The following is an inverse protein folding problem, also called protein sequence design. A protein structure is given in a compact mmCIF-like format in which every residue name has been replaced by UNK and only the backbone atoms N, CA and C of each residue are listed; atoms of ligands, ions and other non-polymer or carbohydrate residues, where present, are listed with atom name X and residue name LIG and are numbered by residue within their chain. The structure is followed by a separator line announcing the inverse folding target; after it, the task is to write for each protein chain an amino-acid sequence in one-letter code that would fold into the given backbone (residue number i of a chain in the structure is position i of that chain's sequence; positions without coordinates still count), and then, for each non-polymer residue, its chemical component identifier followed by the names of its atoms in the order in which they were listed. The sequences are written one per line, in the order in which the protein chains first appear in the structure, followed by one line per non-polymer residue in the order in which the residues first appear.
data_IF_801450292875
#
_entry.id   IF_801450292875
#
_cell.length_a   1.000
_cell.length_b   1.000
_cell.length_c   1.000
_cell.angle_alpha   90.00
_cell.angle_beta   90.00
_cell.angle_gamma   90.00
#
_symmetry.space_group_name_H-M   'P 1'
#
loop_
_entity.id
_entity.type
_entity.pdbx_description
1 polymer ?
#
# COMPACT_ATOMS: atom_id res chain seq x y z
N UNK A 1 -10.70 -54.72 3.94
CA UNK A 1 -10.23 -54.02 2.46
C UNK A 1 -10.84 -52.86 1.89
N UNK A 2 -10.73 -51.58 2.85
CA UNK A 2 -11.43 -50.54 2.32
C UNK A 2 -10.31 -49.72 1.14
N UNK A 3 -10.19 -49.12 -0.03
CA UNK A 3 -9.73 -49.09 -0.96
C UNK A 3 -9.94 -47.65 -0.90
N UNK A 4 -9.05 -46.51 -0.15
CA UNK A 4 -8.87 -44.95 -0.80
C UNK A 4 -9.41 -44.82 -1.95
N UNK A 5 -9.99 -44.38 -2.57
CA UNK A 5 -10.16 -43.09 -3.57
C UNK A 5 -9.15 -42.17 -3.15
N UNK A 6 -8.23 -41.89 -3.90
CA UNK A 6 -7.27 -40.36 -3.77
C UNK A 6 -7.93 -39.69 -5.17
N UNK A 7 -8.70 -39.24 -4.55
CA UNK A 7 -9.14 -38.01 -5.51
C UNK A 7 -8.00 -36.29 -5.92
N UNK A 8 -8.05 -36.54 -7.12
CA UNK A 8 -6.48 -36.05 -7.90
C UNK A 8 -7.51 -34.20 -7.80
N UNK A 9 -6.76 -33.63 -7.22
CA UNK A 9 -7.15 -32.05 -7.16
C UNK A 9 -6.83 -31.44 -8.40
N UNK A 10 -8.11 -31.23 -8.89
CA UNK A 10 -8.14 -30.69 -10.20
C UNK A 10 -7.80 -28.89 -9.79
N UNK A 11 -6.85 -28.38 -11.10
CA UNK A 11 -6.41 -27.22 -10.74
C UNK A 11 -7.63 -25.89 -10.88
N UNK A 12 -7.69 -25.62 -10.06
CA UNK A 12 -8.74 -24.60 -9.70
C UNK A 12 -8.63 -23.27 -10.88
N UNK A 13 -9.33 -22.75 -11.43
CA UNK A 13 -9.70 -22.07 -12.12
C UNK A 13 -9.56 -20.57 -11.31
N UNK A 14 -7.43 -20.20 -11.94
CA UNK A 14 -7.13 -19.03 -11.23
C UNK A 14 -8.23 -17.34 -11.26
N UNK A 15 -8.28 -17.02 -10.16
CA UNK A 15 -9.04 -15.93 -10.48
C UNK A 15 -8.68 -14.45 -11.42
N UNK A 16 -9.36 -13.95 -12.18
CA UNK A 16 -8.75 -13.52 -13.01
C UNK A 16 -7.95 -12.18 -12.68
N UNK A 17 -6.77 -12.82 -12.61
CA UNK A 17 -5.73 -11.88 -12.99
C UNK A 17 -5.94 -10.56 -13.88
N UNK A 18 -5.75 -9.68 -13.13
CA UNK A 18 -5.80 -7.98 -14.03
C UNK A 18 -5.22 -8.06 -14.53
N UNK A 19 -4.37 -9.04 -15.64
CA UNK A 19 -3.41 -8.36 -16.51
C UNK A 19 -4.34 -9.30 -18.24
N UNK A 20 -5.33 -8.29 -18.28
CA UNK A 20 -5.90 -8.28 -19.59
C UNK A 20 -4.58 -7.54 -20.64
N UNK A 21 -3.58 -8.10 -20.92
CA UNK A 21 -2.51 -8.00 -21.76
C UNK A 21 -3.09 -7.55 -22.83
N UNK A 22 -2.72 -5.79 -23.15
CA UNK A 22 -2.29 -5.35 -24.32
C UNK A 22 -1.47 -6.13 -25.16
N UNK A 23 -1.34 -6.42 -26.16
CA UNK A 23 -0.48 -7.15 -27.07
C UNK A 23 0.20 -5.94 -28.00
N UNK A 24 1.51 -5.17 -27.43
CA UNK A 24 2.43 -4.52 -28.76
C UNK A 24 2.40 -2.83 -28.25
N UNK A 25 2.49 -2.60 -26.77
CA UNK A 25 2.91 -1.28 -26.89
C UNK A 25 4.49 -1.74 -25.71
N UNK A 26 5.49 -1.14 -26.98
CA UNK A 26 6.97 -2.13 -26.36
C UNK A 26 6.82 -1.73 -24.87
N UNK A 27 7.40 -2.55 -24.19
CA UNK A 27 8.30 -2.60 -23.14
C UNK A 27 9.54 -1.96 -23.24
N UNK A 28 9.16 -0.54 -22.31
CA UNK A 28 10.17 0.99 -21.84
C UNK A 28 11.09 -0.47 -20.67
N UNK A 29 12.00 -0.76 -21.48
CA UNK A 29 13.06 -1.59 -20.49
C UNK A 29 13.76 0.03 -19.74
N UNK A 30 13.27 -0.19 -18.69
CA UNK A 30 14.65 0.50 -17.62
C UNK A 30 15.74 -0.21 -18.29
N UNK A 31 16.91 1.00 -18.20
CA UNK A 31 17.82 0.81 -18.64
C UNK A 31 18.72 -0.56 -18.58
N UNK A 32 18.60 -1.10 -19.32
CA UNK A 32 19.49 -1.99 -19.81
C UNK A 32 21.13 -2.38 -19.11
N UNK A 33 20.85 -2.86 -18.25
CA UNK A 33 22.07 -2.85 -17.08
C UNK A 33 22.17 -2.65 -15.51
N UNK A 34 20.56 -2.19 -15.06
CA UNK A 34 20.76 -2.21 -13.47
C UNK A 34 19.30 -2.73 -12.92
N UNK A 35 19.24 -3.67 -12.53
CA UNK A 35 18.36 -4.82 -11.98
C UNK A 35 17.62 -3.25 -10.71
N UNK A 36 16.22 -2.79 -11.16
CA UNK A 36 15.84 -2.11 -10.25
C UNK A 36 15.43 -2.47 -8.84
N UNK A 37 15.83 -1.80 -8.06
CA UNK A 37 15.99 -2.29 -6.63
C UNK A 37 14.81 -1.30 -5.85
N UNK A 38 14.24 -1.58 -4.80
CA UNK A 38 13.07 -0.49 -4.21
C UNK A 38 13.75 0.43 -4.42
N UNK A 39 15.25 1.04 -4.29
CA UNK A 39 15.36 2.68 -4.35
C UNK A 39 15.23 2.88 -5.89
N UNK A 40 14.74 2.28 -6.85
CA UNK A 40 14.70 2.99 -7.70
C UNK A 40 12.53 3.30 -7.91
N UNK A 41 12.36 1.89 -7.65
CA UNK A 41 10.44 1.85 -7.82
C UNK A 41 10.17 3.19 -6.96
N UNK A 42 10.53 3.07 -5.13
CA UNK A 42 10.22 3.79 -4.57
C UNK A 42 10.46 5.10 -4.36
N UNK A 43 11.21 5.63 -5.57
CA UNK A 43 11.52 7.42 -5.97
C UNK A 43 10.24 8.07 -6.91
N UNK A 44 9.04 6.63 -6.93
CA UNK A 44 8.25 7.07 -8.09
C UNK A 44 7.13 7.94 -7.58
N UNK A 45 6.87 9.16 -8.10
CA UNK A 45 5.88 9.57 -7.12
C UNK A 45 4.62 9.09 -7.63
N UNK A 46 4.87 8.25 -8.68
CA UNK A 46 3.02 7.75 -8.79
C UNK A 46 2.26 6.51 -7.88
N UNK A 47 3.41 6.29 -7.09
CA UNK A 47 2.94 5.30 -5.96
C UNK A 47 2.09 6.30 -4.91
N UNK A 48 1.76 7.21 -5.06
CA UNK A 48 1.31 7.89 -4.10
C UNK A 48 -0.29 7.69 -5.13
N UNK A 49 -0.54 7.28 -6.06
CA UNK A 49 -2.19 6.84 -6.64
C UNK A 49 -2.01 6.10 -5.68
N UNK A 50 -1.47 4.75 -5.08
CA UNK A 50 -1.80 4.05 -4.18
C UNK A 50 -2.17 4.27 -2.79
N UNK A 51 -2.22 5.68 -2.40
CA UNK A 51 -1.95 5.88 -1.00
C UNK A 51 -3.34 5.73 -0.47
N UNK A 52 -4.48 6.09 -1.21
CA UNK A 52 -5.69 5.53 -0.52
C UNK A 52 -6.01 4.06 -0.90
N UNK A 53 -6.08 3.47 -1.75
CA UNK A 53 -5.86 1.75 -1.46
C UNK A 53 -5.07 0.97 -0.20
N UNK A 54 -3.89 1.65 0.07
CA UNK A 54 -2.73 1.12 0.89
C UNK A 54 -3.68 1.19 2.66
N UNK A 55 -4.07 2.64 2.82
CA UNK A 55 -4.84 3.31 4.11
C UNK A 55 -6.66 2.19 4.01
N UNK A 56 -7.30 2.49 3.42
CA UNK A 56 -8.43 1.47 3.34
C UNK A 56 -7.86 0.30 3.44
N UNK A 57 -6.90 -0.21 2.95
CA UNK A 57 -7.06 -2.34 3.25
C UNK A 57 -6.23 -2.01 5.03
N UNK A 58 -5.32 -1.33 4.88
CA UNK A 58 -4.84 -1.31 6.54
C UNK A 58 -5.93 -1.05 7.18
N UNK A 59 -6.77 -0.03 7.41
CA UNK A 59 -7.87 -0.14 8.42
C UNK A 59 -9.33 -0.65 8.40
N UNK A 60 -9.08 -1.58 6.92
CA UNK A 60 -10.03 -2.61 7.08
C UNK A 60 -9.51 -4.27 8.20
N UNK A 61 -8.17 -4.10 8.61
CA UNK A 61 -7.68 -4.97 9.99
C UNK A 61 -8.36 -4.23 11.16
N UNK A 62 -9.20 -4.84 11.91
CA UNK A 62 -9.94 -4.20 12.82
C UNK A 62 -8.67 -3.40 14.16
N UNK A 63 -7.80 -4.00 14.34
CA UNK A 63 -6.47 -4.06 15.10
C UNK A 63 -5.95 -2.13 14.65
N UNK A 64 -5.85 -2.27 13.70
CA UNK A 64 -5.34 -1.18 12.72
C UNK A 64 -6.49 0.09 12.70
N UNK A 65 -7.47 -0.43 12.15
CA UNK A 65 -8.77 0.45 12.10
C UNK A 65 -9.41 1.06 13.40
N UNK A 66 -9.53 0.34 14.22
CA UNK A 66 -9.70 1.10 15.32
C UNK A 66 -8.62 1.73 16.23
N UNK A 67 -7.46 1.86 15.69
CA UNK A 67 -6.21 2.37 16.70
C UNK A 67 -6.21 3.36 15.92
N UNK A 68 -6.38 3.78 14.70
CA UNK A 68 -6.87 5.17 13.77
C UNK A 68 -7.90 5.79 14.10
N UNK A 69 -9.35 5.13 14.03
CA UNK A 69 -10.19 5.61 14.48
C UNK A 69 -9.96 6.54 16.06
N UNK A 70 -9.15 5.81 17.10
CA UNK A 70 -9.58 6.49 18.39
C UNK A 70 -8.06 7.41 18.62
N UNK A 71 -7.46 7.17 18.20
CA UNK A 71 -5.99 7.71 18.70
C UNK A 71 -5.46 8.35 17.28
N UNK A 72 -6.26 8.99 16.01
CA UNK A 72 -5.51 9.36 15.14
C UNK A 72 -6.43 10.75 14.79
N UNK A 73 -5.98 12.04 14.68
CA UNK A 73 -6.60 13.04 13.75
C UNK A 73 -6.49 12.65 12.67
N UNK A 74 -6.50 11.68 11.93
CA UNK A 74 -6.87 11.41 10.86
C UNK A 74 -7.32 12.14 10.20
N UNK A 75 -8.60 12.23 9.89
CA UNK A 75 -9.48 12.93 9.40
C UNK A 75 -9.72 14.73 9.52
N UNK A 76 -8.74 15.09 10.35
CA UNK A 76 -8.36 16.61 10.32
C UNK A 76 -7.12 17.13 9.73
N UNK A 77 -5.89 15.97 9.65
CA UNK A 77 -4.78 16.18 8.97
C UNK A 77 -4.31 15.10 8.09
N UNK A 78 -4.85 14.89 7.31
CA UNK A 78 -4.51 13.45 6.39
C UNK A 78 -3.30 14.08 5.65
N UNK A 79 -3.00 14.96 5.67
CA UNK A 79 -1.93 15.62 4.41
C UNK A 79 -0.29 14.99 5.57
N UNK A 80 -0.62 15.53 6.24
CA UNK A 80 0.73 15.12 7.36
C UNK A 80 0.95 13.82 7.60
N UNK A 81 -0.31 13.08 7.96
CA UNK A 81 0.18 11.15 8.03
C UNK A 81 0.73 10.88 6.85
N UNK A 82 0.14 11.13 5.60
CA UNK A 82 0.64 10.58 4.11
C UNK A 82 1.86 11.47 4.56
N UNK A 83 2.15 12.24 4.45
CA UNK A 83 4.12 13.13 4.85
C UNK A 83 4.71 12.23 5.75
N UNK A 84 4.02 12.34 6.78
CA UNK A 84 4.82 11.15 7.71
C UNK A 84 4.74 10.06 6.97
N UNK A 85 4.01 8.94 6.92
CA UNK A 85 4.34 7.62 6.64
C UNK A 85 5.43 7.84 4.75
N UNK A 86 5.25 8.49 4.10
CA UNK A 86 6.12 8.71 3.38
C UNK A 86 7.72 8.57 3.56
N UNK A 87 7.92 10.11 4.38
CA UNK A 87 9.00 10.17 5.20
C UNK A 87 9.48 9.20 5.45
N UNK A 88 8.93 8.66 6.76
CA UNK A 88 9.37 7.08 7.26
C UNK A 88 9.94 6.04 5.77
N UNK A 89 9.14 5.79 5.15
CA UNK A 89 9.91 5.13 3.56
C UNK A 89 10.86 5.37 2.98
N UNK A 90 10.93 6.62 2.81
CA UNK A 90 11.66 6.88 1.97
C UNK A 90 13.45 7.79 2.54
N UNK A 91 13.31 7.42 4.28
CA UNK A 91 14.15 7.62 4.95
C UNK A 91 14.93 5.85 4.94
N UNK A 92 13.84 5.31 5.43
CA UNK A 92 14.75 3.73 5.55
C UNK A 92 15.62 3.62 4.32
N UNK A 93 14.79 3.62 3.17
CA UNK A 93 15.35 3.64 2.33
C UNK A 93 16.59 4.60 1.09
N UNK A 94 16.78 5.74 1.69
CA UNK A 94 17.53 6.64 0.91
C UNK A 94 18.45 7.88 1.90
N UNK A 95 17.88 7.10 3.07
CA UNK A 95 18.30 8.36 4.35
C UNK A 95 19.44 7.87 4.88
N UNK A 96 20.58 8.65 5.82
CA UNK A 96 21.53 8.52 6.20
C UNK A 96 20.93 7.76 7.52
N UNK A 97 22.17 7.15 8.15
CA UNK A 97 21.52 6.81 9.72
C UNK A 97 20.74 7.36 10.37
N UNK A 98 21.28 8.72 10.64
CA UNK A 98 20.87 9.65 11.87
C UNK A 98 19.42 9.89 11.35
N UNK A 99 19.38 10.32 10.00
CA UNK A 99 17.71 10.53 9.75
C UNK A 99 17.04 9.09 10.00
N UNK A 100 17.64 7.71 9.78
CA UNK A 100 16.84 6.67 9.97
C UNK A 100 16.77 6.96 11.80
N UNK A 101 17.37 7.34 12.38
CA UNK A 101 17.11 6.98 13.60
C UNK A 101 16.48 7.63 14.05
N UNK A 102 16.30 8.93 13.52
CA UNK A 102 15.52 10.38 13.76
C UNK A 102 13.74 9.69 13.29
N UNK A 103 13.62 9.38 12.28
CA UNK A 103 12.28 8.97 11.44
C UNK A 103 11.43 7.49 12.70
N UNK A 104 12.54 6.76 12.89
CA UNK A 104 11.90 5.39 13.80
C UNK A 104 11.53 6.73 14.95
N UNK A 105 12.43 6.98 15.74
CA UNK A 105 12.00 7.70 17.31
C UNK A 105 10.63 8.75 16.90
N UNK A 106 10.69 8.94 15.87
CA UNK A 106 9.29 10.05 15.46
C UNK A 106 7.87 8.91 15.41
N UNK A 107 8.14 7.74 14.74
CA UNK A 107 7.35 6.83 14.69
C UNK A 107 6.69 6.23 15.96
N UNK A 108 7.66 6.13 16.64
CA UNK A 108 7.50 5.28 17.95
C UNK A 108 6.98 5.94 18.50
N UNK A 109 7.47 6.85 18.79
CA UNK A 109 6.57 8.42 19.91
C UNK A 109 5.18 8.40 19.56
N UNK A 110 4.51 8.15 18.21
CA UNK A 110 3.29 8.42 17.48
C UNK A 110 2.37 6.89 17.99
N UNK A 111 3.72 6.16 17.85
CA UNK A 111 3.12 4.47 18.32
C UNK A 111 2.56 4.47 19.29
N UNK A 112 3.49 4.92 20.68
CA UNK A 112 3.27 5.09 21.76
C UNK A 112 1.75 4.64 22.75
N UNK A 113 1.00 5.98 22.15
CA UNK A 113 0.00 5.94 22.44
C UNK A 113 -1.45 5.61 21.91
N UNK A 114 -0.76 4.72 21.06
CA UNK A 114 -1.60 3.62 19.93
C UNK A 114 -1.93 2.40 20.82
N UNK A 115 -2.86 2.22 21.60
CA UNK A 115 -2.85 1.14 22.52
C UNK A 115 -4.45 1.10 23.26
N UNK A 116 -4.64 -0.02 23.27
CA UNK A 116 -6.08 -0.29 24.02
C UNK A 116 -5.81 -1.97 24.79
N UNK A 117 -5.93 -1.74 25.88
CA UNK A 117 -5.88 -3.40 26.92
C UNK A 117 -7.58 -4.24 26.23
N UNK A 118 -7.54 -5.48 26.01
CA UNK A 118 -8.97 -5.90 25.69
C UNK A 118 -9.34 -6.13 26.88
N UNK A 119 -10.57 -6.04 26.70
CA UNK A 119 -11.97 -5.71 27.54
C UNK A 119 -12.96 -6.66 27.12
N UNK A 120 -14.02 -6.97 27.59
CA UNK A 120 -15.43 -7.48 27.44
C UNK A 120 -15.67 -7.70 25.97
N UNK A 121 -15.57 -6.29 25.39
CA UNK A 121 -16.49 -5.84 24.00
C UNK A 121 -15.40 -5.91 23.04
N UNK A 122 -13.89 -5.93 23.30
CA UNK A 122 -13.08 -5.62 22.41
C UNK A 122 -11.59 -6.59 22.72
N UNK A 123 -10.86 -7.28 21.73
CA UNK A 123 -10.03 -8.01 21.74
C UNK A 123 -8.54 -7.00 22.16
N UNK A 124 -8.79 -5.68 22.09
CA UNK A 124 -7.78 -4.56 22.32
C UNK A 124 -6.42 -4.68 20.99
N UNK A 125 -5.91 -3.80 21.03
CA UNK A 125 -4.92 -3.08 19.71
C UNK A 125 -3.44 -2.94 20.36
N UNK A 126 -3.02 -2.39 20.03
CA UNK A 126 -1.52 -1.89 20.08
C UNK A 126 -0.44 -1.77 18.79
N UNK A 127 -0.47 -0.44 18.39
CA UNK A 127 0.62 0.10 17.16
C UNK A 127 2.10 -1.09 17.38
N UNK A 128 2.17 -1.02 18.10
CA UNK A 128 3.64 -2.81 18.71
C UNK A 128 3.57 -3.90 18.30
N UNK A 129 2.00 -4.45 17.71
CA UNK A 129 1.69 -5.42 17.33
C UNK A 129 2.21 -6.01 16.37
N UNK A 130 3.46 -6.88 16.46
CA UNK A 130 3.87 -7.53 14.94
C UNK A 130 3.24 -8.29 13.86
N UNK A 131 2.18 -8.77 14.30
CA UNK A 131 0.89 -8.75 13.51
C UNK A 131 0.27 -7.49 12.15
N UNK A 132 0.05 -6.98 13.49
CA UNK A 132 -0.21 -5.29 12.95
C UNK A 132 0.62 -4.62 11.55
N UNK A 133 1.89 -4.72 12.75
CA UNK A 133 2.73 -4.22 11.69
C UNK A 133 3.41 -4.92 10.34
N UNK A 134 2.97 -5.76 10.44
CA UNK A 134 3.15 -7.11 9.35
C UNK A 134 2.45 -6.39 8.20
N UNK A 135 1.08 -6.41 8.74
CA UNK A 135 -0.22 -6.28 7.74
C UNK A 135 0.54 -4.96 7.05
N UNK A 136 0.47 -4.14 7.82
CA UNK A 136 0.59 -2.28 7.60
C UNK A 136 2.01 -2.92 6.15
N UNK A 137 3.06 -3.61 6.69
CA UNK A 137 3.97 -3.52 5.68
C UNK A 137 3.55 -3.82 4.44
N UNK A 138 2.70 -5.26 4.61
CA UNK A 138 2.01 -6.11 3.09
C UNK A 138 1.31 -5.28 2.40
N UNK A 139 0.53 -4.39 2.79
CA UNK A 139 -0.38 -3.49 2.00
C UNK A 139 0.61 -2.79 1.77
N UNK A 140 1.67 -1.81 1.80
CA UNK A 140 2.10 -1.01 1.08
C UNK A 140 2.99 -1.68 0.60
N UNK A 141 3.41 -3.03 -0.07
CA UNK A 141 4.51 -4.05 -0.50
C UNK A 141 3.33 -3.86 -1.70
N UNK A 142 2.23 -4.65 -1.35
CA UNK A 142 1.08 -5.24 -2.82
C UNK A 142 0.93 -3.82 -3.48
N UNK A 143 0.54 -2.82 -2.53
CA UNK A 143 0.09 -1.74 -3.60
C UNK A 143 1.13 -1.05 -4.27
N UNK A 144 2.49 -0.80 -3.52
CA UNK A 144 3.76 -0.36 -4.54
C UNK A 144 3.73 -1.57 -6.12
N UNK A 145 3.23 -2.88 -5.95
CA UNK A 145 3.64 -3.60 -6.76
C UNK A 145 2.31 -3.57 -7.76
N UNK A 146 1.29 -3.16 -7.38
CA UNK A 146 0.14 -3.30 -8.34
C UNK A 146 0.10 -2.05 -9.10
N UNK A 147 0.52 -0.47 -8.62
CA UNK A 147 0.67 0.50 -9.12
C UNK A 147 2.10 -0.03 -10.21
N UNK A 148 3.03 -0.35 -9.82
CA UNK A 148 4.25 -0.47 -10.64
C UNK A 148 3.77 -1.22 -12.14
N UNK A 149 2.94 -2.22 -11.61
CA UNK A 149 2.72 -3.21 -12.70
C UNK A 149 1.85 -2.15 -13.83
N UNK A 150 0.84 -1.64 -13.03
CA UNK A 150 -0.51 -0.87 -13.82
C UNK A 150 0.78 -0.05 -14.72
N UNK A 151 1.29 0.74 -14.52
CA UNK A 151 2.39 1.71 -15.16
C UNK A 151 2.96 1.48 -16.07
N UNK A 152 3.80 0.49 -15.31
CA UNK A 152 4.79 0.09 -16.05
C UNK A 152 4.85 -1.41 -16.97
N UNK A 153 3.96 -2.35 -16.44
CA UNK A 153 4.09 -3.31 -16.45
C UNK A 153 4.30 -4.37 -15.98
N UNK A 154 4.22 -5.89 -15.98
CA UNK A 154 4.87 -6.83 -15.19
C UNK A 154 6.12 -6.59 -14.69
N UNK A 155 6.64 -6.74 -13.51
CA UNK A 155 7.67 -7.03 -12.87
C UNK A 155 8.65 -8.35 -14.02
N UNK A 156 9.83 -8.18 -14.34
CA UNK A 156 10.97 -9.72 -14.30
C UNK A 156 11.12 -9.95 -12.79
N UNK A 157 11.60 -11.71 -12.56
CA UNK A 157 11.41 -11.76 -11.32
C UNK A 157 12.75 -11.47 -10.55
N UNK A 158 13.76 -10.74 -11.08
CA UNK A 158 14.99 -10.95 -10.27
C UNK A 158 14.77 -9.57 -9.74
N UNK A 159 13.67 -8.62 -10.40
CA UNK A 159 13.49 -7.20 -9.91
C UNK A 159 12.36 -7.30 -9.04
N UNK A 160 11.54 -8.02 -9.12
CA UNK A 160 10.33 -8.84 -8.12
C UNK A 160 11.15 -8.96 -6.86
N UNK A 161 11.99 -10.01 -7.02
CA UNK A 161 12.34 -10.60 -5.68
C UNK A 161 13.05 -9.67 -5.04
N UNK A 162 14.24 -8.85 -5.26
CA UNK A 162 15.01 -7.57 -4.87
C UNK A 162 13.88 -7.02 -4.48
N UNK A 163 13.11 -6.29 -5.27
CA UNK A 163 11.63 -5.49 -4.76
C UNK A 163 10.88 -5.77 -3.33
N UNK A 164 10.92 -7.44 -3.29
CA UNK A 164 10.11 -8.09 -2.05
C UNK A 164 11.20 -8.13 -1.14
N UNK A 165 12.44 -8.67 -1.33
CA UNK A 165 13.32 -8.30 0.02
C UNK A 165 13.89 -6.92 0.62
N UNK A 166 13.38 -5.74 -0.09
CA UNK A 166 13.73 -4.68 0.17
C UNK A 166 12.97 -3.97 1.27
N UNK A 167 11.51 -4.82 0.69
CA UNK A 167 10.59 -4.06 1.68
C UNK A 167 10.42 -4.79 3.00
N UNK A 168 10.81 -5.60 3.37
CA UNK A 168 11.37 -6.46 4.51
C UNK A 168 11.64 -5.10 5.61
N UNK A 169 12.67 -4.50 4.73
CA UNK A 169 13.73 -3.65 5.54
C UNK A 169 12.60 -2.56 6.36
N UNK A 170 11.55 -2.28 5.93
CA UNK A 170 10.36 -0.93 6.12
C UNK A 170 9.80 -1.68 7.44
N UNK A 171 10.02 -3.31 8.02
CA UNK A 171 8.93 -3.92 9.23
C UNK A 171 9.94 -3.93 9.83
N UNK A 172 11.43 -4.40 10.01
CA UNK A 172 12.15 -4.71 10.71
C UNK A 172 13.18 -3.59 11.23
N UNK A 173 12.67 -2.60 10.31
CA UNK A 173 13.32 -1.11 10.66
C UNK A 173 12.67 -0.38 11.95
N UNK A 174 11.49 -0.87 12.60
CA UNK A 174 10.64 -0.82 13.34
C UNK A 174 11.02 -1.89 14.37
N UNK A 175 9.73 -2.73 14.78
CA UNK A 175 9.79 -3.92 15.77
C UNK A 175 9.27 -5.34 15.19
N UNK A 176 9.36 -5.39 13.91
CA UNK A 176 8.31 -6.30 13.14
C UNK A 176 10.17 -7.63 13.15
N UNK A 177 9.71 -8.61 13.35
CA UNK A 177 10.47 -9.72 13.57
C UNK A 177 10.72 -10.10 12.19
N UNK A 178 11.64 -10.59 12.07
CA UNK A 178 12.28 -10.41 10.84
C UNK A 178 11.96 -11.86 10.21
N UNK A 179 11.52 -13.27 10.66
CA UNK A 179 11.27 -13.99 10.62
C UNK A 179 9.42 -14.33 10.32
N UNK A 180 8.61 -13.12 11.04
CA UNK A 180 7.59 -13.08 10.49
C UNK A 180 7.18 -12.36 9.08
N UNK A 181 8.47 -11.92 8.28
CA UNK A 181 8.06 -11.15 6.86
C UNK A 181 8.20 -13.02 5.75
N UNK A 182 7.41 -13.20 5.40
CA UNK A 182 6.99 -14.37 4.73
C UNK A 182 8.41 -14.94 4.04
N UNK A 183 8.79 -16.18 4.10
CA UNK A 183 10.17 -15.48 3.11
C UNK A 183 10.78 -15.61 1.37
N UNK A 184 9.72 -15.33 0.66
CA UNK A 184 9.49 -15.54 -0.67
C UNK A 184 8.11 -14.90 -0.77
N UNK A 185 8.26 -14.29 -1.98
CA UNK A 185 7.11 -14.04 -2.82
C UNK A 185 5.66 -14.87 -2.80
N UNK A 186 6.37 -16.55 -2.92
CA UNK A 186 5.08 -17.43 -2.99
C UNK A 186 4.52 -17.51 -1.55
N UNK A 187 4.99 -17.43 -0.45
CA UNK A 187 4.74 -17.62 0.60
C UNK A 187 4.06 -15.89 1.15
N UNK A 188 4.11 -15.28 0.62
CA UNK A 188 3.59 -13.71 1.10
C UNK A 188 2.37 -13.90 0.04
N UNK A 189 2.23 -14.42 -0.91
CA UNK A 189 0.90 -14.50 -2.26
C UNK A 189 0.10 -15.16 -0.77
N UNK A 190 0.24 -16.62 -0.50
CA UNK A 190 -0.47 -17.42 0.66
C UNK A 190 -0.79 -16.22 1.59
N UNK A 191 -0.09 -16.08 2.32
CA UNK A 191 -0.24 -14.69 3.43
C UNK A 191 -1.63 -13.99 2.76
N UNK A 192 -0.98 -13.19 2.01
CA UNK A 192 -1.98 -12.25 1.50
C UNK A 192 -3.69 -12.40 1.45
N UNK A 193 -3.59 -13.69 0.13
CA UNK A 193 -4.64 -14.14 -0.26
C UNK A 193 -5.71 -14.23 0.88
N UNK A 194 -4.97 -15.23 1.88
CA UNK A 194 -5.44 -15.76 3.10
C UNK A 194 -6.09 -14.43 3.58
N UNK A 195 -5.47 -13.29 3.97
CA UNK A 195 -6.07 -12.16 4.67
C UNK A 195 -6.76 -11.36 4.18
N UNK A 196 -6.43 -11.31 3.05
CA UNK A 196 -7.73 -10.33 2.00
C UNK A 196 -8.79 -10.82 1.80
N UNK A 197 -8.85 -12.25 1.93
CA UNK A 197 -10.28 -13.32 2.13
C UNK A 197 -11.23 -12.97 3.45
N UNK A 198 -10.98 -12.93 4.51
CA UNK A 198 -10.77 -12.47 5.69
C UNK A 198 -11.34 -11.17 5.93
N UNK A 199 -10.99 -10.33 5.29
CA UNK A 199 -11.24 -8.95 5.65
C UNK A 199 -12.71 -8.26 5.36
N UNK A 200 -13.01 -7.33 6.50
CA UNK A 200 -14.39 -6.81 6.20
C UNK A 200 -14.24 -5.26 6.69
N UNK A 201 -14.69 -4.86 5.79
CA UNK A 201 -15.01 -3.20 6.91
C UNK A 201 -16.35 -2.96 7.53
N UNK A 202 -15.38 -2.91 8.75
CA UNK A 202 -16.21 -2.65 10.28
C UNK A 202 -16.94 -0.84 10.21
N UNK A 203 -17.89 -0.43 10.88
CA UNK A 203 -18.03 0.54 11.12
C UNK A 203 -17.21 1.90 11.54
N UNK A 204 -16.11 1.11 12.34
CA UNK A 204 -14.83 1.75 12.53
C UNK A 204 -13.75 2.67 10.98
N UNK A 205 -13.79 1.38 10.72
CA UNK A 205 -13.20 1.93 9.12
C UNK A 205 -13.82 2.50 8.04
N UNK A 206 -15.53 1.96 8.25
CA UNK A 206 -16.17 2.99 7.25
C UNK A 206 -16.21 4.54 7.56
N UNK A 207 -16.30 4.71 8.85
CA UNK A 207 -16.07 6.24 9.21
C UNK A 207 -14.69 7.01 8.96
N UNK A 208 -13.69 5.45 9.04
CA UNK A 208 -12.26 6.82 9.11
C UNK A 208 -12.02 6.99 7.26
N UNK A 209 -12.49 6.03 6.68
CA UNK A 209 -12.77 5.79 5.22
C UNK A 209 -13.39 6.98 4.45
N UNK A 210 -14.57 7.70 5.08
CA UNK A 210 -15.39 8.57 4.23
C UNK A 210 -14.55 9.31 4.95
N UNK A 211 -14.06 10.01 6.39
CA UNK A 211 -13.60 11.50 6.31
C UNK A 211 -12.05 11.43 5.74
N UNK A 212 -11.43 10.16 5.20
CA UNK A 212 -10.28 10.58 4.98
C UNK A 212 -10.66 10.54 3.26
N UNK A 213 -11.39 10.40 2.37
CA UNK A 213 -11.86 10.26 1.21
C UNK A 213 -12.90 11.59 1.09
N UNK A 214 -13.71 11.83 1.91
CA UNK A 214 -14.37 13.50 1.97
C UNK A 214 -13.86 14.59 2.85
N UNK A 215 -12.27 14.77 2.72
CA UNK A 215 -12.30 15.71 3.20
C UNK A 215 -13.18 17.29 3.58
N UNK A 216 -13.29 17.53 4.77
CA UNK A 216 -14.20 18.80 4.74
C UNK A 216 -13.15 20.11 5.07
N UNK A 217 -11.72 19.91 5.30
CA UNK A 217 -10.79 20.51 5.71
C UNK A 217 -10.10 20.49 4.78
N UNK A 218 -8.98 21.54 4.84
CA UNK A 218 -7.66 21.76 4.14
C UNK A 218 -7.68 22.68 3.15
N UNK A 219 -6.17 22.53 2.06
CA UNK A 219 -6.34 23.63 0.84
C UNK A 219 -7.54 23.20 -0.02
N UNK A 220 -7.87 24.20 -1.09
CA UNK A 220 -8.74 24.21 -1.99
C UNK A 220 -8.72 22.90 -3.20
N UNK A 221 -6.88 23.25 -3.32
CA UNK A 221 -6.14 22.26 -3.99
C UNK A 221 -6.46 20.50 -3.87
N UNK A 222 -6.38 20.48 -2.40
CA UNK A 222 -6.71 18.99 -2.29
C UNK A 222 -7.80 18.52 -2.24
N UNK A 223 -9.04 19.43 -1.96
CA UNK A 223 -10.27 19.12 -2.00
C UNK A 223 -10.85 18.92 -3.44
N UNK A 224 -9.96 19.58 -4.45
CA UNK A 224 -10.38 19.61 -5.68
C UNK A 224 -10.02 18.21 -6.67
N UNK A 225 -8.87 17.73 -5.93
CA UNK A 225 -8.16 16.70 -6.32
C UNK A 225 -8.87 14.89 -5.66
N UNK A 226 -9.93 14.97 -4.53
CA UNK A 226 -10.12 14.44 -3.90
C UNK A 226 -10.96 13.13 -4.34
N UNK A 227 -12.02 13.67 -5.63
CA UNK A 227 -12.64 13.11 -6.59
C UNK A 227 -12.21 12.18 -7.75
N UNK A 228 -10.85 12.72 -7.99
CA UNK A 228 -9.90 11.49 -9.09
C UNK A 228 -9.10 10.77 -7.67
N UNK A 229 -8.51 10.83 -6.87
CA UNK A 229 -7.71 10.30 -5.54
C UNK A 229 -9.11 8.71 -5.19
N UNK A 230 -10.79 9.18 -4.75
CA UNK A 230 -11.56 8.16 -4.77
C UNK A 230 -11.67 7.31 -5.55
N UNK A 231 -11.61 7.66 -6.72
CA UNK A 231 -11.52 7.21 -8.34
C UNK A 231 -10.71 5.92 -8.60
N UNK A 232 -9.70 6.27 -8.37
CA UNK A 232 -7.85 5.80 -8.19
C UNK A 232 -8.13 4.64 -6.87
N UNK A 233 -8.56 5.28 -5.65
CA UNK A 233 -8.58 4.27 -4.59
C UNK A 233 -10.00 2.90 -5.02
N UNK A 234 -10.73 3.38 -5.73
CA UNK A 234 -12.14 2.42 -5.73
C UNK A 234 -11.47 1.45 -6.52
N UNK A 235 -10.67 1.94 -7.88
CA UNK A 235 -10.12 1.35 -9.08
C UNK A 235 -9.08 -0.12 -8.85
N UNK A 236 -8.38 0.55 -7.69
CA UNK A 236 -7.14 -0.30 -6.90
C UNK A 236 -7.96 -1.67 -5.58
N UNK A 237 -8.88 -1.00 -5.05
CA UNK A 237 -9.20 -1.94 -3.81
C UNK A 237 -9.78 -3.55 -4.85
N UNK A 238 -9.75 -4.27 -4.00
CA UNK A 238 -10.51 -5.37 -3.82
C UNK A 238 -11.96 -5.37 -4.04
N UNK A 239 -12.98 -5.87 -4.99
CA UNK A 239 -14.47 -5.49 -5.21
C UNK A 239 -15.17 -5.81 -3.97
N UNK A 240 -14.58 -6.65 -3.17
CA UNK A 240 -15.70 -6.94 -2.14
C UNK A 240 -15.08 -6.24 -0.77
N UNK A 241 -13.64 -5.55 -1.10
CA UNK A 241 -13.83 -4.02 0.27
C UNK A 241 -13.91 -2.85 -0.29
N UNK A 242 -14.30 -2.92 -1.85
CA UNK A 242 -15.16 -1.48 -2.41
C UNK A 242 -16.42 -1.44 -1.75
N UNK A 243 -16.89 -2.69 -2.00
CA UNK A 243 -18.42 -2.73 -1.49
C UNK A 243 -18.27 -2.37 0.08
N UNK A 244 -17.55 -3.02 0.92
CA UNK A 244 -17.56 -3.06 2.47
C UNK A 244 -17.55 -1.71 2.47
N UNK A 245 -16.44 -0.59 1.99
CA UNK A 245 -16.76 0.47 2.02
C UNK A 245 -17.47 1.34 1.57
N UNK A 246 -17.99 0.98 0.94
CA UNK A 246 -19.45 1.95 0.24
C UNK A 246 -18.71 2.63 -1.41
N UNK A 247 -17.99 2.37 -1.83
CA UNK A 247 -17.70 2.97 -2.79
C UNK A 247 -17.70 2.89 -4.18
N UNK A 248 -19.08 3.31 -4.76
CA UNK A 248 -19.68 2.78 -5.65
C UNK A 248 -18.68 2.55 -6.83
N UNK A 249 -19.15 1.54 -7.29
CA UNK A 249 -18.48 1.36 -8.79
C UNK A 249 -19.46 0.56 -10.00
N UNK A 250 -19.33 0.69 -11.35
CA UNK A 250 -20.01 0.33 -12.06
C UNK A 250 -19.23 -0.28 -13.37
N UNK A 251 -19.53 -0.92 -14.43
CA UNK A 251 -18.86 -1.57 -15.83
C UNK A 251 -18.23 0.00 -16.13
N UNK A 252 -19.23 1.15 -16.23
CA UNK A 252 -18.30 2.37 -16.85
C UNK A 252 -17.41 3.06 -15.80
N UNK A 253 -17.36 2.71 -14.79
CA UNK A 253 -15.94 3.33 -13.64
C UNK A 253 -14.79 2.65 -13.93
N UNK A 254 -15.09 0.82 -14.40
CA UNK A 254 -14.02 0.03 -14.58
C UNK A 254 -13.66 0.36 -15.50
N UNK A 255 -14.21 0.41 -17.34
CA UNK A 255 -13.31 0.74 -18.28
C UNK A 255 -12.66 2.21 -18.33
N UNK A 256 -13.33 3.24 -17.32
CA UNK A 256 -12.60 5.02 -17.28
C UNK A 256 -11.21 4.60 -16.81
N UNK A 257 -11.25 3.57 -15.34
CA UNK A 257 -9.72 3.09 -14.62
C UNK A 257 -8.87 2.50 -15.83
N UNK A 258 -9.14 1.85 -16.86
CA UNK A 258 -8.39 0.89 -17.30
C UNK A 258 -7.99 1.99 -18.45
N UNK A 259 -8.62 3.15 -19.18
CA UNK A 259 -8.52 3.71 -19.74
C UNK A 259 -7.13 4.38 -19.24
N UNK A 260 -7.64 5.43 -17.70
CA UNK A 260 -6.63 5.98 -17.34
C UNK A 260 -5.79 5.50 -16.60
N UNK A 261 -5.53 4.33 -16.61
CA UNK A 261 -3.81 3.87 -16.20
C UNK A 261 -3.22 3.28 -17.40
N UNK A 262 -3.83 3.11 -18.83
CA UNK A 262 -3.19 2.93 -19.83
C UNK A 262 -2.51 4.19 -20.35
N UNK A 263 -3.49 5.39 -20.37
CA UNK A 263 -2.68 6.83 -20.62
C UNK A 263 -1.97 7.35 -19.64
N UNK A 264 -2.10 6.76 -18.13
CA UNK A 264 -0.73 7.23 -17.55
C UNK A 264 0.44 6.18 -17.83
N UNK A 265 0.43 5.01 -18.15
CA UNK A 265 1.26 3.94 -18.38
C UNK A 265 2.17 4.35 -19.80
N UNK A 266 1.38 5.35 -20.60
CA UNK A 266 1.85 5.92 -21.58
C UNK A 266 2.87 7.28 -21.54
N UNK A 267 2.11 7.81 -20.84
CA UNK A 267 2.78 9.09 -20.30
C UNK A 267 3.68 9.52 -19.29
N UNK A 268 3.39 8.75 -17.52
CA UNK A 268 3.75 9.09 -16.95
C UNK A 268 5.59 8.83 -17.05
N UNK A 269 5.83 7.41 -17.37
CA UNK A 269 7.64 6.90 -17.66
C UNK A 269 7.96 7.88 -18.74
N UNK A 270 7.42 9.01 -19.74
CA UNK A 270 8.02 9.96 -20.33
C UNK A 270 8.48 11.24 -19.26
N UNK A 271 7.97 11.24 -18.61
CA UNK A 271 8.29 12.48 -17.76
C UNK A 271 9.35 12.33 -16.79
N UNK A 272 10.42 13.78 -17.35
CA UNK A 272 11.61 13.89 -16.77
C UNK A 272 11.66 13.15 -15.26
N UNK A 273 12.85 12.25 -14.77
CA UNK A 273 13.00 12.25 -13.13
C UNK A 273 13.13 13.11 -12.37
N UNK A 274 12.94 14.41 -12.61
CA UNK A 274 13.12 15.38 -11.79
C UNK A 274 11.40 15.84 -10.98
N UNK A 275 10.75 15.59 -12.01
CA UNK A 275 9.54 15.60 -11.80
C UNK A 275 8.80 14.24 -11.19
N UNK A 276 9.05 12.72 -11.59
CA UNK A 276 8.65 11.43 -11.38
C UNK A 276 8.81 11.38 -9.65
N UNK A 277 10.69 11.83 -8.88
CA UNK A 277 10.92 11.68 -8.02
C UNK A 277 11.15 12.68 -7.32
N UNK A 278 9.88 14.22 -7.54
CA UNK A 278 10.12 15.61 -6.82
C UNK A 278 9.54 14.82 -5.54
N UNK A 279 8.48 14.01 -5.37
CA UNK A 279 7.99 14.17 -4.01
C UNK A 279 8.92 13.77 -2.62
N UNK A 280 9.59 12.26 -3.39
CA UNK A 280 10.49 12.08 -2.51
C UNK A 280 12.02 12.82 -2.10
N UNK A 281 12.35 13.76 -3.34
CA UNK A 281 13.55 14.97 -2.91
C UNK A 281 12.84 16.08 -1.63
N UNK A 282 11.26 16.10 -1.70
CA UNK A 282 10.98 17.04 -1.17
C UNK A 282 10.88 16.63 0.40
N UNK A 283 10.13 15.21 0.78
CA UNK A 283 10.08 14.99 2.00
C UNK A 283 11.68 14.33 2.47
N UNK A 284 12.74 14.54 2.08
CA UNK A 284 14.22 14.21 1.99
C UNK A 284 14.81 15.68 2.77
N UNK A 285 14.46 16.29 1.56
CA UNK A 285 14.94 17.89 2.37
C UNK A 285 14.17 18.29 3.87
N UNK A 286 13.20 17.77 4.27
CA UNK A 286 11.91 18.35 5.43
C UNK A 286 12.94 17.76 6.50
N UNK A 287 13.77 16.22 6.28
CA UNK A 287 14.51 15.82 7.17
C UNK A 287 16.07 16.49 7.39
N UNK A 288 16.62 17.24 6.45
CA UNK A 288 17.93 18.07 6.54
C UNK A 288 17.39 19.09 7.51
N UNK A 289 16.26 19.82 7.46
CA UNK A 289 15.73 21.38 8.16
C UNK A 289 15.29 21.00 9.04
N UNK A 290 15.30 19.77 9.90
CA UNK A 290 14.58 19.32 11.36
C UNK A 290 15.61 19.16 12.20
#
# INVERSE_FOLDING_TARGET
MLRQKTEAYDGGKRPPSYASGVPGIGCLRYRVGMVPALADIGAEGILLAGAGRAILLQIANPSVGHGVAEHSHFTERPLDRLRGTLTYVYAIVYGTEGQVAAVRRRVNRAHAPVQRAPDETSKGYSAYDAQSQLWVVATLYDTAVTVVEHVYGPLDDETADLMYRDYAKLGTALQLPAELWPPDRAAFRVYWDSRIESLTADDAAVRVAHGLLHPQGGPLWYRAVMPFARFLTAGLLPDHLRDGFGLPWSASHGRRFDFTMKCTAVVYPRLPQRIRHWFKNYCLGQLDAA
#
